data_IF_865358084458
#
_entry.id   IF_865358084458
#
_cell.length_a   1.000
_cell.length_b   1.000
_cell.length_c   1.000
_cell.angle_alpha   90.00
_cell.angle_beta   90.00
_cell.angle_gamma   90.00
#
_symmetry.space_group_name_H-M   'P 1'
#
loop_
_entity.id
_entity.type
_entity.pdbx_description
1 polymer ?
#
# COMPACT_ATOMS: atom_id res chain seq x y z
N UNK A 1 36.37 -39.10 39.48
CA UNK A 1 35.76 -38.36 38.38
C UNK A 1 34.67 -36.99 38.15
N UNK A 2 34.42 -36.44 38.86
CA UNK A 2 33.31 -35.65 38.89
C UNK A 2 33.01 -34.97 38.01
N UNK A 3 32.28 -35.07 36.74
CA UNK A 3 32.01 -34.46 35.49
C UNK A 3 30.88 -33.65 36.33
N UNK A 4 31.20 -31.68 36.14
CA UNK A 4 30.23 -30.60 36.46
C UNK A 4 29.93 -30.52 34.83
N UNK A 5 28.76 -30.83 34.88
CA UNK A 5 27.99 -30.50 33.50
C UNK A 5 27.76 -28.81 33.76
N UNK A 6 28.41 -28.35 32.87
CA UNK A 6 28.00 -26.44 32.71
C UNK A 6 26.24 -26.95 31.82
N UNK A 7 25.26 -26.23 32.80
CA UNK A 7 24.52 -25.45 31.93
C UNK A 7 24.31 -24.74 31.35
N UNK A 8 24.44 -24.32 29.66
CA UNK A 8 23.68 -22.54 29.20
C UNK A 8 22.78 -22.45 29.20
N UNK A 9 22.69 -21.61 30.20
CA UNK A 9 21.78 -20.58 30.23
C UNK A 9 21.11 -19.88 28.62
N UNK A 10 20.80 -20.27 27.89
CA UNK A 10 20.26 -19.47 27.15
C UNK A 10 19.36 -18.79 26.86
N UNK A 11 19.92 -17.48 27.37
CA UNK A 11 19.46 -15.63 27.25
C UNK A 11 18.35 -15.54 26.39
N UNK A 12 17.12 -16.02 25.98
CA UNK A 12 16.18 -15.95 25.38
C UNK A 12 15.56 -14.14 25.42
N UNK A 13 16.40 -13.29 24.54
CA UNK A 13 16.30 -11.83 24.07
C UNK A 13 14.72 -12.07 23.97
N UNK A 14 13.95 -11.68 23.95
CA UNK A 14 12.22 -11.59 23.99
C UNK A 14 12.15 -9.84 22.97
N UNK A 15 12.76 -10.13 21.82
CA UNK A 15 12.67 -9.16 20.57
C UNK A 15 10.70 -8.91 21.07
N UNK A 16 10.74 -7.78 21.60
CA UNK A 16 9.50 -6.85 21.71
C UNK A 16 9.59 -6.25 20.53
N UNK A 17 8.73 -7.07 19.21
CA UNK A 17 8.18 -6.78 18.22
C UNK A 17 6.80 -5.60 18.35
N UNK A 18 8.31 -4.69 17.45
CA UNK A 18 7.07 -3.39 17.26
C UNK A 18 6.01 -3.93 16.21
N UNK A 19 5.06 -4.07 16.71
CA UNK A 19 4.07 -4.53 16.15
C UNK A 19 3.87 -3.66 15.52
N UNK A 20 3.97 -3.66 13.92
CA UNK A 20 3.53 -2.31 13.03
C UNK A 20 2.77 -3.19 12.07
N UNK A 21 1.67 -3.60 12.59
CA UNK A 21 0.40 -4.47 11.71
C UNK A 21 -0.78 -2.90 12.12
N UNK A 22 -1.86 -2.88 10.92
CA UNK A 22 -2.81 -1.71 11.57
C UNK A 22 -3.97 -2.25 10.94
N UNK A 23 -5.26 -2.42 11.66
CA UNK A 23 -6.36 -2.72 10.75
C UNK A 23 -7.31 -0.86 10.43
N UNK A 24 -7.45 -0.66 9.37
CA UNK A 24 -7.93 0.48 8.96
C UNK A 24 -9.48 -0.17 8.69
N UNK A 25 -10.66 0.92 9.09
CA UNK A 25 -11.81 1.01 8.22
C UNK A 25 -11.90 2.78 7.82
N UNK A 26 -11.98 2.14 6.68
CA UNK A 26 -12.81 4.02 5.64
C UNK A 26 -14.21 3.37 5.17
N UNK A 27 -14.95 4.66 5.57
CA UNK A 27 -16.33 5.12 5.26
C UNK A 27 -15.71 5.56 3.56
N UNK A 28 -16.00 5.20 2.13
CA UNK A 28 -15.75 6.33 1.42
C UNK A 28 -16.96 6.82 0.49
N UNK A 29 -17.09 8.09 0.26
CA UNK A 29 -18.74 8.84 -0.26
C UNK A 29 -18.60 9.02 -1.76
N UNK A 30 -17.68 8.10 -2.82
CA UNK A 30 -17.52 8.65 -3.78
C UNK A 30 -18.55 8.60 -5.09
N UNK A 31 -19.51 7.88 -4.17
CA UNK A 31 -20.35 7.88 -5.16
C UNK A 31 -21.45 9.16 -5.29
N UNK A 32 -21.26 9.62 -3.69
CA UNK A 32 -22.32 11.12 -3.37
C UNK A 32 -21.48 12.50 -3.56
N UNK A 33 -20.07 11.73 -3.84
CA UNK A 33 -19.37 13.68 -4.14
C UNK A 33 -19.46 13.55 -5.93
N UNK A 34 -19.22 12.04 -6.36
CA UNK A 34 -18.98 11.73 -8.12
C UNK A 34 -19.72 11.01 -9.03
N UNK A 35 -21.14 10.82 -8.25
CA UNK A 35 -22.11 9.89 -8.75
C UNK A 35 -22.25 8.48 -9.45
N UNK A 36 -22.75 7.70 -10.07
CA UNK A 36 -23.11 6.50 -10.50
C UNK A 36 -21.61 6.19 -11.52
N UNK A 37 -21.36 7.48 -12.20
CA UNK A 37 -19.88 7.35 -13.17
C UNK A 37 -19.01 6.40 -12.59
N UNK A 38 -18.76 6.99 -11.12
CA UNK A 38 -17.52 6.75 -10.27
C UNK A 38 -17.96 5.28 -9.70
N UNK A 39 -18.74 5.56 -9.16
CA UNK A 39 -19.54 4.08 -8.52
C UNK A 39 -20.56 3.78 -7.80
N UNK A 40 -21.26 3.08 -8.03
CA UNK A 40 -22.72 2.92 -8.30
C UNK A 40 -23.63 3.00 -6.73
N UNK A 41 -22.16 2.83 -5.84
CA UNK A 41 -22.92 3.30 -4.39
C UNK A 41 -21.70 3.45 -3.47
N UNK A 42 -21.88 4.61 -2.02
CA UNK A 42 -20.73 4.35 -1.46
C UNK A 42 -20.12 3.74 -0.68
N UNK A 43 -19.70 3.02 0.24
CA UNK A 43 -19.09 1.65 0.81
C UNK A 43 -18.22 1.63 1.79
N UNK A 44 -17.51 0.73 2.19
CA UNK A 44 -16.78 0.74 3.54
C UNK A 44 -15.43 -0.18 2.76
N UNK A 45 -14.39 0.45 3.17
CA UNK A 45 -12.69 -0.41 2.85
C UNK A 45 -12.79 -0.59 4.09
N UNK A 46 -12.15 -2.52 4.34
CA UNK A 46 -11.38 -2.40 5.57
C UNK A 46 -9.87 -2.91 5.03
N UNK A 47 -8.48 -2.11 5.31
CA UNK A 47 -7.44 -2.39 5.05
C UNK A 47 -6.95 -3.25 6.14
N UNK A 48 -6.09 -4.16 6.00
CA UNK A 48 -4.82 -4.39 6.74
C UNK A 48 -3.54 -4.35 6.23
N UNK A 49 -3.12 -3.42 6.90
CA UNK A 49 -1.82 -3.06 6.77
C UNK A 49 -0.25 -3.47 6.98
N UNK A 50 0.49 -3.92 6.80
CA UNK A 50 1.60 -4.33 7.68
C UNK A 50 3.43 -3.46 7.01
N UNK A 51 4.00 -3.28 7.77
CA UNK A 51 5.18 -2.75 7.46
C UNK A 51 6.13 -3.73 8.67
N UNK A 52 6.98 -4.31 8.37
CA UNK A 52 7.60 -4.93 9.01
C UNK A 52 9.36 -5.25 8.52
N UNK A 53 10.35 -4.83 9.39
CA UNK A 53 11.76 -4.59 9.16
C UNK A 53 12.48 -5.83 9.40
N UNK A 54 13.38 -6.61 8.81
CA UNK A 54 14.28 -7.43 9.98
C UNK A 54 15.96 -7.40 9.11
N UNK A 55 16.85 -8.24 9.74
CA UNK A 55 17.79 -8.38 9.20
C UNK A 55 18.14 -8.41 7.96
N UNK A 56 17.41 -8.71 7.07
CA UNK A 56 17.31 -8.97 5.55
C UNK A 56 17.07 -7.93 4.91
N UNK A 57 16.41 -6.63 5.49
CA UNK A 57 15.40 -5.43 4.81
C UNK A 57 14.24 -5.29 5.52
N UNK A 58 13.71 -5.39 4.47
CA UNK A 58 11.66 -4.42 5.13
C UNK A 58 10.93 -5.52 3.83
N UNK A 59 9.67 -6.15 4.47
CA UNK A 59 8.27 -6.27 3.97
C UNK A 59 7.39 -5.72 4.19
N UNK A 60 6.61 -5.01 2.96
CA UNK A 60 5.46 -4.17 3.17
C UNK A 60 4.26 -5.09 2.53
N UNK A 61 3.07 -4.80 3.29
CA UNK A 61 1.90 -5.69 2.78
C UNK A 61 0.78 -5.03 2.73
N UNK A 62 -0.08 -4.61 2.07
CA UNK A 62 -1.93 -4.64 3.06
C UNK A 62 -2.99 -5.39 2.04
N UNK A 63 -4.02 -5.77 2.24
CA UNK A 63 -4.86 -6.36 1.79
C UNK A 63 -6.31 -5.61 2.15
N UNK A 64 -6.72 -4.83 0.87
CA UNK A 64 -8.08 -4.07 0.95
C UNK A 64 -9.13 -4.90 0.99
N UNK A 65 -10.43 -4.93 1.61
CA UNK A 65 -11.55 -5.97 1.81
C UNK A 65 -12.63 -4.67 0.91
N UNK A 66 -13.16 -4.49 -0.02
CA UNK A 66 -14.36 -3.63 -0.23
C UNK A 66 -15.76 -3.91 -0.04
N UNK A 67 -16.21 -3.60 0.81
CA UNK A 67 -17.59 -3.58 0.83
C UNK A 67 -19.10 -2.92 -0.41
N UNK A 68 -18.13 -2.95 -1.52
CA UNK A 68 -19.06 -2.45 -2.56
C UNK A 68 -19.75 -3.75 -3.39
N UNK A 69 -20.33 -5.05 -2.90
CA UNK A 69 -21.07 -5.73 -3.35
C UNK A 69 -22.13 -6.37 -2.77
N UNK A 70 -22.78 -6.69 -3.27
CA UNK A 70 -24.65 -6.66 -3.01
C UNK A 70 -24.73 -7.18 -1.58
N UNK A 71 -25.66 -6.08 -1.03
CA UNK A 71 -25.82 -6.04 0.07
C UNK A 71 -25.01 -6.02 1.47
N UNK A 72 -23.77 -5.51 1.05
CA UNK A 72 -22.57 -4.88 1.94
C UNK A 72 -21.67 -5.85 2.04
N UNK A 73 -22.11 -7.26 1.13
CA UNK A 73 -20.85 -8.34 1.05
C UNK A 73 -19.39 -7.78 0.59
N UNK A 74 -18.20 -8.58 0.46
CA UNK A 74 -16.99 -7.78 0.20
C UNK A 74 -17.10 -8.60 -1.55
N UNK A 75 -17.31 -6.97 -2.27
CA UNK A 75 -17.72 -6.96 -3.49
C UNK A 75 -16.07 -7.17 -4.11
N UNK A 76 -14.82 -6.61 -3.72
CA UNK A 76 -13.59 -6.86 -4.42
C UNK A 76 -12.48 -7.04 -2.85
N UNK A 77 -11.48 -7.52 -3.54
CA UNK A 77 -10.23 -7.74 -2.60
C UNK A 77 -9.11 -7.33 -3.23
N UNK A 78 -8.09 -6.56 -2.88
CA UNK A 78 -7.35 -6.11 -3.55
C UNK A 78 -5.92 -6.17 -2.63
N UNK A 79 -4.51 -6.75 -2.89
CA UNK A 79 -3.62 -7.21 -2.22
C UNK A 79 -2.13 -6.37 -2.84
N UNK A 80 -1.76 -6.04 -2.04
CA UNK A 80 -0.03 -6.09 -2.46
C UNK A 80 1.33 -6.60 -1.18
N UNK A 81 2.00 -7.21 -1.77
CA UNK A 81 3.04 -7.32 -0.88
C UNK A 81 4.14 -6.80 -1.55
N UNK A 82 5.15 -6.38 -0.91
CA UNK A 82 6.94 -5.77 -1.12
C UNK A 82 7.82 -6.19 -0.22
N UNK A 83 8.71 -6.51 -1.48
CA UNK A 83 10.38 -6.31 -0.31
C UNK A 83 11.11 -5.78 -0.81
N UNK A 84 12.02 -4.98 0.48
CA UNK A 84 13.15 -5.00 0.31
C UNK A 84 14.36 -5.59 0.65
N UNK A 85 14.96 -6.10 0.18
CA UNK A 85 16.29 -6.86 0.53
C UNK A 85 17.46 -5.35 0.80
N UNK A 86 17.91 -5.45 1.98
CA UNK A 86 19.63 -4.57 2.95
C UNK A 86 20.54 -6.07 2.09
N UNK A 87 21.67 -4.99 1.05
CA UNK A 87 23.19 -6.16 1.26
C UNK A 87 23.70 -4.50 2.11
N UNK A 88 24.32 -5.29 2.89
CA UNK A 88 25.33 -4.46 4.06
C UNK A 88 25.00 -3.24 4.00
N UNK A 89 26.15 -2.16 3.44
CA UNK A 89 25.52 -0.98 3.67
C UNK A 89 25.68 -0.13 2.34
N UNK A 90 25.04 -1.13 1.27
CA UNK A 90 24.87 -0.45 0.19
C UNK A 90 23.30 0.41 0.22
N UNK A 91 23.60 1.62 -0.38
CA UNK A 91 23.00 2.49 -0.31
C UNK A 91 21.28 1.94 -0.85
N UNK A 92 21.32 1.74 -2.64
CA UNK A 92 19.66 1.00 -2.79
C UNK A 92 19.92 -0.93 -2.51
N UNK A 93 18.55 -0.57 -2.34
CA UNK A 93 17.81 -2.28 -2.09
C UNK A 93 17.06 -2.60 -2.84
N UNK A 94 17.35 -3.81 -3.80
CA UNK A 94 16.73 -4.62 -4.35
C UNK A 94 15.34 -4.12 -3.92
N UNK A 95 14.34 -4.23 -4.75
CA UNK A 95 12.79 -4.34 -4.47
C UNK A 95 12.14 -5.15 -5.53
N UNK A 96 11.39 -6.16 -4.80
CA UNK A 96 10.08 -7.00 -5.06
C UNK A 96 8.77 -7.04 -4.97
N UNK A 97 7.91 -6.40 -5.64
CA UNK A 97 6.60 -6.59 -5.19
C UNK A 97 5.68 -7.05 -6.54
N UNK A 98 4.61 -7.60 -5.57
CA UNK A 98 3.33 -8.21 -6.26
C UNK A 98 2.15 -7.27 -6.12
N UNK A 99 1.11 -6.87 -7.16
CA UNK A 99 -0.08 -6.37 -6.48
C UNK A 99 -1.17 -7.00 -7.58
N UNK A 100 -2.46 -7.80 -6.54
CA UNK A 100 -3.69 -8.13 -7.47
C UNK A 100 -4.52 -8.56 -6.71
N UNK A 101 -5.79 -8.94 -6.97
CA UNK A 101 -6.75 -9.28 -6.66
C UNK A 101 -7.88 -9.70 -7.17
N UNK A 102 -9.31 -10.01 -6.63
CA UNK A 102 -10.14 -10.54 -6.83
C UNK A 102 -11.40 -9.21 -6.90
N UNK A 103 -12.28 -9.66 -7.77
CA UNK A 103 -13.09 -8.81 -7.72
C UNK A 103 -14.60 -10.30 -8.09
N UNK A 104 -16.04 -9.13 -7.73
CA UNK A 104 -17.00 -10.23 -8.27
C UNK A 104 -17.19 -10.84 -9.71
N UNK A 105 -16.60 -12.10 -9.84
CA UNK A 105 -17.08 -12.37 -11.47
C UNK A 105 -15.37 -12.24 -12.66
N UNK A 106 -14.49 -11.82 -11.54
CA UNK A 106 -13.16 -11.06 -11.96
C UNK A 106 -11.79 -11.47 -11.85
N UNK A 107 -10.87 -11.36 -12.14
CA UNK A 107 -9.33 -11.47 -11.59
C UNK A 107 -9.03 -9.89 -11.89
N UNK A 108 -8.33 -9.30 -11.03
CA UNK A 108 -7.40 -8.06 -11.08
C UNK A 108 -5.90 -8.74 -11.63
N UNK A 109 -5.85 -8.19 -13.10
CA UNK A 109 -4.43 -8.56 -13.71
C UNK A 109 -3.22 -8.06 -12.49
N UNK A 110 -2.19 -9.41 -12.54
CA UNK A 110 -1.69 -9.50 -11.65
C UNK A 110 -0.47 -8.27 -12.10
N UNK A 111 0.34 -7.18 -10.91
CA UNK A 111 1.52 -6.79 -11.61
C UNK A 111 2.88 -7.44 -10.81
N UNK A 112 3.91 -7.26 -11.76
CA UNK A 112 5.07 -7.50 -11.34
C UNK A 112 5.87 -6.70 -11.34
N UNK A 113 6.44 -6.39 -10.03
CA UNK A 113 7.59 -5.26 -9.85
C UNK A 113 9.19 -5.63 -9.54
N UNK A 114 10.19 -5.22 -10.22
CA UNK A 114 11.64 -5.72 -9.81
C UNK A 114 12.22 -4.13 -9.99
N UNK A 115 13.30 -3.21 -9.16
CA UNK A 115 13.43 -2.43 -9.16
C UNK A 115 14.10 -2.12 -7.95
N UNK A 116 14.87 -0.94 -7.74
CA UNK A 116 15.59 -0.60 -6.57
C UNK A 116 14.93 0.70 -5.47
N UNK A 117 15.22 0.11 -4.65
CA UNK A 117 14.56 1.19 -3.20
C UNK A 117 15.82 1.98 -2.79
N UNK A 118 15.27 3.52 -2.02
CA UNK A 118 16.47 4.15 -1.68
C UNK A 118 15.15 4.57 -0.10
N UNK A 119 15.77 4.25 1.18
CA UNK A 119 15.12 4.35 2.39
C UNK A 119 16.26 5.92 2.68
N UNK A 120 15.34 7.14 3.22
CA UNK A 120 15.99 8.27 3.31
C UNK A 120 15.00 8.99 4.71
N UNK A 121 15.73 9.79 5.48
CA UNK A 121 14.88 10.54 6.30
C UNK A 121 14.55 12.07 5.61
N UNK A 122 13.49 12.73 5.83
CA UNK A 122 13.51 13.91 5.66
C UNK A 122 12.66 14.59 6.82
N UNK A 123 13.69 15.57 7.58
CA UNK A 123 13.22 16.12 8.79
C UNK A 123 12.42 14.87 9.44
N UNK A 124 11.22 15.28 10.41
CA UNK A 124 10.67 14.19 11.02
C UNK A 124 9.74 13.17 10.10
N UNK A 125 9.88 12.71 8.80
CA UNK A 125 9.73 12.05 8.16
C UNK A 125 10.66 10.63 7.81
N UNK A 126 10.01 9.83 7.90
CA UNK A 126 10.86 8.14 7.44
C UNK A 126 10.34 8.29 5.75
N UNK A 127 10.89 8.14 5.22
CA UNK A 127 10.71 8.31 3.69
C UNK A 127 11.52 7.28 2.89
N UNK A 128 10.27 7.01 1.97
CA UNK A 128 11.27 4.93 0.87
C UNK A 128 10.97 5.92 -0.93
N UNK A 129 11.66 5.71 -1.46
CA UNK A 129 11.04 6.12 -2.96
C UNK A 129 12.29 4.59 -3.72
N UNK A 130 11.50 4.18 -4.40
CA UNK A 130 11.90 2.83 -5.49
C UNK A 130 11.47 3.36 -6.68
N UNK A 131 12.63 3.38 -7.95
CA UNK A 131 12.06 3.00 -9.30
C UNK A 131 12.21 1.25 -9.59
N UNK A 132 10.90 0.75 -10.26
CA UNK A 132 10.72 -0.48 -10.65
C UNK A 132 10.48 -0.34 -12.07
N UNK A 133 11.06 -1.43 -12.73
CA UNK A 133 10.48 -2.07 -14.17
C UNK A 133 8.98 -2.68 -13.46
N UNK A 134 7.96 -2.60 -14.55
CA UNK A 134 6.49 -2.87 -13.71
C UNK A 134 6.05 -3.86 -15.09
N UNK A 135 5.65 -5.07 -14.75
CA UNK A 135 5.19 -6.18 -15.00
C UNK A 135 3.50 -6.31 -15.31
N UNK A 136 2.86 -5.29 -15.85
CA UNK A 136 1.54 -5.91 -16.15
C UNK A 136 0.76 -6.85 -16.51
N UNK A 137 0.50 -7.83 -15.86
CA UNK A 137 -0.41 -9.22 -16.71
C UNK A 137 -1.26 -8.95 -17.19
N UNK A 138 -1.88 -8.05 -18.02
CA UNK A 138 -3.12 -7.77 -18.87
C UNK A 138 -3.47 -9.02 -20.04
N UNK A 139 -3.88 -8.57 -20.38
CA UNK A 139 -4.75 -9.84 -21.69
C UNK A 139 -3.47 -9.60 -22.90
N UNK A 140 -2.71 -8.61 -23.23
CA UNK A 140 -1.50 -7.67 -23.61
C UNK A 140 -0.65 -7.71 -22.42
N UNK A 141 0.53 -8.08 -22.05
CA UNK A 141 1.40 -7.46 -21.26
C UNK A 141 1.85 -6.37 -21.73
N UNK A 142 2.13 -5.64 -20.65
CA UNK A 142 2.40 -3.83 -20.55
C UNK A 142 3.78 -3.69 -19.59
N UNK A 143 5.19 -3.64 -20.56
CA UNK A 143 6.41 -3.64 -20.05
C UNK A 143 5.94 -1.91 -19.25
N UNK A 144 6.48 -1.73 -17.98
CA UNK A 144 6.66 -0.70 -18.13
C UNK A 144 7.26 0.16 -16.74
N UNK A 145 7.57 1.19 -16.24
CA UNK A 145 8.53 1.57 -15.02
C UNK A 145 7.10 2.86 -14.07
N UNK A 146 7.54 2.03 -12.71
CA UNK A 146 6.92 2.70 -11.62
C UNK A 146 7.85 3.53 -11.07
N UNK A 147 7.43 4.65 -10.40
CA UNK A 147 8.46 5.18 -9.68
C UNK A 147 7.37 5.71 -8.07
N UNK A 148 7.69 5.07 -7.23
CA UNK A 148 6.78 5.27 -5.84
C UNK A 148 8.10 6.16 -4.72
N UNK A 149 7.09 6.90 -3.93
CA UNK A 149 7.14 7.46 -3.14
C UNK A 149 6.12 7.26 -1.55
N UNK A 150 7.00 6.94 -0.32
CA UNK A 150 5.87 6.81 1.10
C UNK A 150 6.21 7.63 2.02
N UNK A 151 6.14 7.92 2.77
CA UNK A 151 5.99 8.13 3.96
C UNK A 151 5.43 8.07 4.83
N UNK A 152 6.15 8.10 6.34
CA UNK A 152 5.10 8.06 7.48
C UNK A 152 6.19 9.21 8.77
N UNK A 153 5.25 9.89 9.26
CA UNK A 153 5.83 10.92 10.40
C UNK A 153 6.31 10.02 11.94
N UNK A 154 7.49 10.56 11.64
CA UNK A 154 7.72 10.36 13.41
C UNK A 154 8.20 11.54 14.14
N UNK A 155 6.76 11.79 14.53
CA UNK A 155 6.36 13.05 15.40
C UNK A 155 6.58 12.51 17.16
N UNK A 156 7.60 12.84 17.69
CA UNK A 156 7.64 11.98 19.12
C UNK A 156 6.53 12.00 20.26
N UNK A 157 5.93 13.32 19.81
CA UNK A 157 5.05 13.82 21.06
C UNK A 157 3.69 14.27 20.07
N UNK A 158 3.21 14.12 18.95
CA UNK A 158 2.00 14.44 18.21
C UNK A 158 0.99 13.54 18.44
N UNK A 159 -0.31 14.35 18.91
CA UNK A 159 -1.15 12.88 18.58
C UNK A 159 -1.52 12.85 17.18
N UNK A 160 -0.93 13.96 15.86
CA UNK A 160 -1.29 13.53 14.45
C UNK A 160 -0.31 12.69 14.25
N UNK A 161 -0.53 12.07 13.46
CA UNK A 161 0.33 10.84 12.25
C UNK A 161 0.17 11.50 11.32
N UNK A 162 1.03 11.61 10.14
CA UNK A 162 0.85 11.93 8.58
C UNK A 162 1.87 10.51 7.80
N UNK A 163 0.72 10.07 7.22
CA UNK A 163 1.52 8.56 6.09
C UNK A 163 0.76 8.64 4.91
N UNK A 164 1.09 7.82 3.93
CA UNK A 164 0.97 7.67 2.55
C UNK A 164 1.93 6.99 1.83
N UNK A 165 1.75 7.22 0.63
CA UNK A 165 2.48 6.92 -0.75
C UNK A 165 1.85 8.04 -2.17
N UNK A 166 2.81 8.01 -2.99
CA UNK A 166 2.56 7.90 -4.49
C UNK A 166 3.16 6.95 -5.16
N UNK A 167 2.47 6.78 -6.23
CA UNK A 167 3.05 5.76 -7.18
C UNK A 167 2.79 6.42 -8.33
N UNK A 168 3.83 6.49 -9.80
CA UNK A 168 3.35 6.71 -10.99
C UNK A 168 4.18 5.91 -11.85
N UNK A 169 2.96 5.44 -12.66
CA UNK A 169 3.69 4.64 -13.83
C UNK A 169 3.07 4.62 -14.79
N UNK A 170 3.74 3.85 -15.92
CA UNK A 170 3.35 4.12 -17.23
C UNK A 170 1.85 2.73 -17.45
N UNK A 171 1.00 2.63 -18.42
CA UNK A 171 0.33 1.06 -18.42
C UNK A 171 -0.18 1.41 -20.51
N UNK A 172 -0.05 0.03 -21.24
CA UNK A 172 -0.83 -0.08 -22.29
C UNK A 172 -2.19 1.11 -22.13
N UNK A 173 -2.23 2.00 -23.04
CA UNK A 173 -3.76 2.06 -23.20
C UNK A 173 -5.01 1.25 -23.09
N UNK A 174 -4.79 0.28 -24.44
CA UNK A 174 -5.52 -0.86 -24.72
C UNK A 174 -4.95 -1.93 -23.99
N UNK A 175 -5.27 -2.63 -22.77
CA UNK A 175 -4.87 -3.40 -21.99
C UNK A 175 -5.36 -4.75 -22.87
N UNK A 176 -6.06 -4.99 -23.72
CA UNK A 176 -6.34 -5.97 -24.22
C UNK A 176 -5.31 -6.13 -25.56
N UNK A 177 -5.04 -5.38 -26.74
CA UNK A 177 -4.43 -5.55 -27.81
C UNK A 177 -3.26 -4.73 -27.97
N UNK A 178 -2.37 -3.87 -26.78
CA UNK A 178 -1.28 -2.92 -26.84
C UNK A 178 -1.76 -1.99 -27.56
N UNK A 179 -2.38 -1.17 -28.19
CA UNK A 179 -2.65 -0.27 -29.18
C UNK A 179 -3.05 0.79 -28.87
N UNK A 180 -2.72 1.50 -29.05
CA UNK A 180 -2.81 3.32 -29.19
C UNK A 180 -1.44 3.59 -27.60
N UNK A 181 -0.60 2.91 -27.21
CA UNK A 181 0.69 3.61 -27.06
C UNK A 181 0.40 3.50 -25.55
N UNK A 182 1.21 4.17 -24.27
CA UNK A 182 1.05 3.93 -22.91
C UNK A 182 -0.14 5.26 -22.70
N UNK A 183 -0.53 4.99 -21.28
CA UNK A 183 -0.92 6.50 -20.73
C UNK A 183 -0.14 6.62 -19.27
N UNK A 184 0.05 7.45 -18.30
CA UNK A 184 0.32 7.46 -17.40
C UNK A 184 -1.32 7.62 -16.32
N UNK A 185 -0.18 7.06 -15.16
CA UNK A 185 -1.22 6.85 -14.13
C UNK A 185 -0.37 7.28 -12.57
N UNK A 186 -1.54 7.82 -11.78
CA UNK A 186 -1.30 8.20 -10.89
C UNK A 186 -2.00 8.29 -9.74
N UNK A 187 -1.76 7.86 -9.00
CA UNK A 187 -2.28 7.20 -7.60
C UNK A 187 -1.65 7.24 -6.14
N UNK A 188 -1.90 8.08 -5.38
CA UNK A 188 -1.65 8.40 -4.02
C UNK A 188 -2.42 8.63 -2.88
N UNK A 189 -2.56 7.75 -2.31
CA UNK A 189 -3.64 7.79 -0.48
C UNK A 189 -2.57 8.92 0.55
N UNK A 190 -2.88 9.62 0.54
CA UNK A 190 -2.14 10.82 1.65
C UNK A 190 -2.98 10.46 2.75
N UNK A 191 -2.85 10.24 4.31
CA UNK A 191 -3.56 9.65 5.28
C UNK A 191 -3.33 10.98 6.42
N UNK A 192 -4.32 11.04 6.69
CA UNK A 192 -3.93 12.03 8.58
C UNK A 192 -4.74 11.39 9.83
N UNK A 193 -3.81 11.36 10.63
CA UNK A 193 -4.30 10.59 11.89
C UNK A 193 -4.32 11.38 13.14
N UNK A 194 -5.65 10.96 13.93
CA UNK A 194 -5.67 12.11 15.42
C UNK A 194 -5.27 10.64 16.09
N UNK A 195 -4.66 10.08 16.96
CA UNK A 195 -4.71 9.26 17.75
C UNK A 195 -4.86 9.78 18.95
N UNK A 196 -5.81 9.22 19.35
CA UNK A 196 -6.89 9.14 20.73
C UNK A 196 -5.72 8.44 21.97
N UNK A 197 -5.10 6.77 21.60
CA UNK A 197 -4.43 6.08 22.67
C UNK A 197 -3.41 5.58 21.00
N UNK A 198 -1.96 4.72 21.69
CA UNK A 198 -1.25 4.28 21.10
C UNK A 198 -2.03 3.10 20.20
N UNK A 199 -3.17 2.89 20.35
CA UNK A 199 -3.80 2.01 19.60
C UNK A 199 -4.92 2.67 18.61
N UNK A 200 -5.39 3.39 18.85
CA UNK A 200 -6.88 3.94 18.51
C UNK A 200 -6.50 5.32 17.67
N UNK A 201 -7.08 5.32 16.36
CA UNK A 201 -6.89 6.31 15.94
C UNK A 201 -8.39 6.98 14.91
N UNK A 202 -9.01 7.83 14.99
CA UNK A 202 -9.85 8.79 14.05
C UNK A 202 -9.10 9.07 12.66
N UNK A 203 -9.21 9.35 11.04
CA UNK A 203 -8.57 10.18 10.53
C UNK A 203 -9.39 10.14 9.27
N UNK A 204 -9.00 10.53 8.51
CA UNK A 204 -8.85 10.61 6.55
C UNK A 204 -7.72 9.90 5.97
N UNK A 205 -8.61 9.44 4.63
CA UNK A 205 -7.32 9.34 3.56
C UNK A 205 -7.90 10.05 2.57
N UNK A 206 -7.15 10.04 1.42
CA UNK A 206 -8.01 11.23 -0.07
C UNK A 206 -6.83 10.70 -0.48
N UNK A 207 -7.50 9.68 -1.92
CA UNK A 207 -7.45 8.98 -2.82
C UNK A 207 -7.34 9.77 -4.11
N UNK A 208 -6.29 10.26 -4.42
CA UNK A 208 -5.88 11.54 -5.51
C UNK A 208 -5.10 10.23 -6.69
N UNK A 209 -6.33 10.25 -7.74
CA UNK A 209 -6.31 9.95 -8.66
C UNK A 209 -6.10 10.10 -9.96
N UNK A 210 -5.53 9.75 -11.15
CA UNK A 210 -5.29 10.16 -12.46
C UNK A 210 -5.29 9.04 -13.38
N UNK A 211 -6.18 8.85 -14.60
CA UNK A 211 -6.27 7.54 -15.05
C UNK A 211 -6.75 6.17 -14.47
N UNK A 212 -7.06 6.72 -13.39
CA UNK A 212 -7.01 4.96 -12.34
C UNK A 212 -8.57 4.86 -12.10
N UNK A 213 -9.44 5.45 -11.10
CA UNK A 213 -10.08 5.24 -10.39
C UNK A 213 -11.31 4.74 -12.07
N UNK A 214 -11.47 5.52 -13.13
CA UNK A 214 -12.01 5.21 -14.50
C UNK A 214 -11.10 4.84 -15.12
N UNK A 215 -10.51 4.03 -15.04
CA UNK A 215 -9.50 3.86 -16.17
C UNK A 215 -9.80 3.69 -17.99
N UNK A 216 -11.52 3.11 -18.28
CA UNK A 216 -12.19 3.35 -19.18
C UNK A 216 -12.80 4.59 -19.62
N UNK A 217 -13.24 5.53 -18.98
CA UNK A 217 -13.98 6.52 -19.07
C UNK A 217 -13.25 8.18 -19.54
N UNK A 218 -12.29 7.74 -19.84
CA UNK A 218 -11.25 8.95 -20.30
C UNK A 218 -10.50 9.88 -19.02
N UNK A 219 -9.18 10.44 -19.54
CA UNK A 219 -8.41 10.92 -18.34
C UNK A 219 -9.21 12.04 -17.73
N UNK A 220 -9.48 11.70 -16.41
CA UNK A 220 -9.99 12.47 -15.24
C UNK A 220 -8.78 12.35 -13.92
N UNK A 221 -8.90 13.96 -13.54
CA UNK A 221 -8.57 13.62 -11.88
C UNK A 221 -9.56 13.71 -10.73
N UNK A 222 -9.08 12.22 -9.80
CA UNK A 222 -10.13 12.60 -8.60
C UNK A 222 -9.90 13.11 -7.61
N UNK A 223 -10.34 13.31 -6.74
CA UNK A 223 -9.39 13.73 -4.96
C UNK A 223 -10.83 13.03 -4.29
N UNK A 224 -10.24 11.92 -3.83
CA UNK A 224 -11.56 10.97 -2.67
C UNK A 224 -11.33 11.11 -1.22
N UNK A 225 -12.25 11.77 -0.46
CA UNK A 225 -11.69 12.07 1.07
C UNK A 225 -12.81 11.01 1.62
N UNK A 226 -12.40 10.06 2.39
CA UNK A 226 -12.82 9.30 3.18
C UNK A 226 -12.97 9.33 4.77
N UNK A 227 -13.33 8.62 5.81
CA UNK A 227 -13.94 8.98 6.91
C UNK A 227 -13.20 7.47 7.60
N UNK A 228 -12.32 7.46 8.05
CA UNK A 228 -11.41 6.50 8.89
C UNK A 228 -11.32 6.61 10.27
N UNK A 229 -11.74 5.13 10.72
CA UNK A 229 -10.57 4.51 12.37
C UNK A 229 -9.71 3.85 11.56
N UNK A 230 -8.73 3.74 12.73
CA UNK A 230 -7.32 2.85 12.72
C UNK A 230 -7.24 2.47 14.31
N UNK A 231 -7.04 0.89 13.72
CA UNK A 231 -6.56 -0.01 15.22
C UNK A 231 -4.80 -0.79 15.13
N UNK A 232 -3.98 0.12 15.88
CA UNK A 232 -2.70 -0.29 16.38
C UNK A 232 -2.75 -1.57 16.77
N UNK A 233 -1.67 -2.73 16.42
CA UNK A 233 -1.51 -3.98 17.61
C UNK A 233 -0.01 -3.76 17.81
#
# INVERSE_FOLDING_TARGET
MLQKSLLPILLFVSFTSLNAQNLQLHFDPRNTIYGDEVAPKNYLTATFEMFKPDAWGSTFMFVDFDFNGDKRNIGLVYAEISRAFKIKDFALMPHLEYNGGLGTGFSIPGAYLAGAQYPFKLRNFFMGTYLAYKLNAFAKLSHDVQWTLTWNSAFPTSKVSLCGFLDLWTENKNRATGEGGKKLILLSEPQVWYNFTPNFAMGSEIELSYNFVNAFAGSKFYAIPTVATKWSF
#
